data_IF_504609834471
#
_entry.id   IF_504609834471
#
_cell.length_a   1.000
_cell.length_b   1.000
_cell.length_c   1.000
_cell.angle_alpha   90.00
_cell.angle_beta   90.00
_cell.angle_gamma   90.00
#
_symmetry.space_group_name_H-M   'P 1'
#
loop_
_entity.id
_entity.type
_entity.pdbx_description
1 polymer ?
#
# COMPACT_ATOMS: atom_id res chain seq x y z
N UNK A 1 -12.80 28.08 16.60
CA UNK A 1 -12.26 26.96 16.25
C UNK A 1 -12.21 26.96 14.71
N UNK A 2 -11.10 27.44 14.64
CA UNK A 2 -10.56 27.68 12.82
C UNK A 2 -11.29 26.44 11.67
N UNK A 3 -12.39 26.62 11.12
CA UNK A 3 -12.96 25.95 10.00
C UNK A 3 -11.84 26.43 9.31
N UNK A 4 -10.70 25.33 8.95
CA UNK A 4 -10.07 24.80 7.54
C UNK A 4 -10.95 25.01 6.39
N UNK A 5 -10.42 26.16 5.34
CA UNK A 5 -11.24 25.98 4.23
C UNK A 5 -11.43 24.29 3.79
N UNK A 6 -12.20 23.53 3.05
CA UNK A 6 -11.82 22.24 2.61
C UNK A 6 -10.78 22.26 1.48
N UNK A 7 -10.43 23.31 0.98
CA UNK A 7 -9.49 23.40 -0.16
C UNK A 7 -8.00 22.90 0.53
N UNK A 8 -8.16 23.53 2.05
CA UNK A 8 -6.41 23.64 2.60
C UNK A 8 -5.92 22.21 2.87
N UNK A 9 -7.19 21.01 2.91
CA UNK A 9 -6.76 19.35 3.28
C UNK A 9 -6.74 19.27 2.01
N UNK A 10 -7.30 19.18 1.13
CA UNK A 10 -7.61 18.52 -0.38
C UNK A 10 -6.29 18.44 -1.32
N UNK A 11 -5.55 19.74 -1.43
CA UNK A 11 -3.98 20.17 -1.75
C UNK A 11 -3.16 19.27 -1.58
N UNK A 12 -2.45 18.97 -0.04
CA UNK A 12 -1.78 18.21 0.30
C UNK A 12 -2.50 16.86 0.13
N UNK A 13 -3.52 16.10 0.23
CA UNK A 13 -4.15 14.83 -0.82
C UNK A 13 -3.84 14.72 -1.63
N UNK A 14 -4.18 15.67 -2.54
CA UNK A 14 -4.12 15.19 -4.34
C UNK A 14 -2.09 15.39 -4.18
N UNK A 15 -1.54 15.58 -3.71
CA UNK A 15 0.17 15.56 -3.68
C UNK A 15 -0.24 13.75 -3.48
N UNK A 16 -0.18 13.73 -1.78
CA UNK A 16 0.04 12.52 -1.54
C UNK A 16 -0.89 11.37 -2.73
N UNK A 17 -1.84 11.76 -3.41
CA UNK A 17 -2.73 10.95 -4.57
C UNK A 17 -1.74 10.61 -5.54
N UNK A 18 -0.96 11.85 -5.72
CA UNK A 18 0.26 11.62 -6.93
C UNK A 18 1.70 10.90 -7.05
N UNK A 19 1.86 11.29 -5.66
CA UNK A 19 2.68 10.04 -4.95
C UNK A 19 2.71 8.74 -4.96
N UNK A 20 1.34 8.86 -4.50
CA UNK A 20 0.94 7.40 -4.27
C UNK A 20 0.68 6.21 -5.75
N UNK A 21 -0.08 7.30 -6.51
CA UNK A 21 0.04 6.85 -8.04
C UNK A 21 1.52 6.70 -8.43
N UNK A 22 2.61 7.15 -8.49
CA UNK A 22 3.78 6.99 -8.90
C UNK A 22 4.15 5.63 -7.98
N UNK A 23 3.72 5.68 -6.91
CA UNK A 23 4.42 4.31 -6.01
C UNK A 23 4.11 3.47 -7.11
N UNK A 24 2.37 3.21 -6.91
CA UNK A 24 1.91 1.73 -7.69
C UNK A 24 2.56 1.67 -9.04
N UNK A 25 2.99 2.79 -9.75
CA UNK A 25 3.83 2.71 -11.25
C UNK A 25 5.04 1.98 -10.96
N UNK A 26 5.89 2.64 -9.99
CA UNK A 26 7.05 2.38 -9.57
C UNK A 26 7.23 0.69 -9.39
N UNK A 27 6.21 0.14 -8.35
CA UNK A 27 5.96 -1.11 -8.10
C UNK A 27 5.91 -2.19 -8.77
N UNK A 28 4.94 -1.73 -10.02
CA UNK A 28 5.04 -2.41 -11.37
C UNK A 28 6.33 -2.90 -12.31
N UNK A 29 6.73 -1.64 -12.51
CA UNK A 29 8.02 -1.57 -12.91
C UNK A 29 8.85 -2.87 -12.18
N UNK A 30 9.28 -2.60 -10.80
CA UNK A 30 9.90 -3.53 -10.11
C UNK A 30 9.29 -5.13 -10.37
N UNK A 31 8.23 -5.34 -9.96
CA UNK A 31 7.85 -6.58 -10.05
C UNK A 31 7.64 -7.46 -12.45
N UNK A 32 7.78 -6.12 -12.66
CA UNK A 32 7.65 -6.24 -14.38
C UNK A 32 9.21 -6.90 -14.22
N UNK A 33 10.28 -6.37 -13.98
CA UNK A 33 11.71 -6.30 -14.01
C UNK A 33 12.30 -7.59 -13.11
N UNK A 34 11.49 -7.89 -12.41
CA UNK A 34 12.06 -9.15 -11.63
C UNK A 34 11.31 -10.56 -12.33
N UNK A 35 9.50 -10.60 -12.91
CA UNK A 35 9.45 -11.22 -13.85
C UNK A 35 10.33 -11.69 -15.35
N UNK A 36 10.85 -10.45 -15.74
CA UNK A 36 11.86 -10.75 -16.84
C UNK A 36 12.99 -11.24 -16.23
N UNK A 37 13.83 -11.11 -15.24
CA UNK A 37 15.25 -11.33 -14.19
C UNK A 37 14.62 -12.89 -14.27
N UNK A 38 13.14 -13.97 -13.77
CA UNK A 38 13.29 -15.18 -13.94
C UNK A 38 12.75 -15.53 -15.58
N UNK A 39 12.41 -14.82 -16.68
CA UNK A 39 12.07 -15.57 -17.95
C UNK A 39 10.33 -15.90 -17.75
N UNK A 40 9.37 -14.98 -16.89
CA UNK A 40 8.48 -15.02 -16.53
C UNK A 40 7.14 -14.21 -17.29
N UNK A 41 7.09 -13.17 -17.70
CA UNK A 41 7.43 -11.79 -18.84
C UNK A 41 5.65 -12.70 -18.70
N UNK A 42 4.52 -12.12 -18.70
CA UNK A 42 3.21 -12.59 -19.21
C UNK A 42 2.37 -11.95 -20.78
N UNK A 43 3.37 -10.60 -21.00
CA UNK A 43 2.91 -10.04 -21.91
C UNK A 43 2.81 -8.38 -21.40
N UNK A 44 2.03 -7.81 -22.24
CA UNK A 44 1.87 -6.37 -22.06
C UNK A 44 0.25 -6.69 -21.39
N UNK A 45 -0.63 -7.36 -21.60
CA UNK A 45 -1.82 -7.44 -21.16
C UNK A 45 -2.48 -7.62 -19.89
N UNK A 46 -1.91 -8.73 -19.08
CA UNK A 46 -0.95 -8.90 -17.85
C UNK A 46 -1.14 -8.19 -17.02
N UNK A 47 -0.05 -7.05 -17.30
CA UNK A 47 0.82 -6.11 -16.82
C UNK A 47 -0.08 -4.91 -16.79
N UNK A 48 -0.73 -4.64 -17.66
CA UNK A 48 -1.80 -3.51 -17.81
C UNK A 48 -3.07 -3.67 -16.43
N UNK A 49 -3.19 -5.19 -16.46
CA UNK A 49 -4.15 -5.23 -15.19
C UNK A 49 -3.48 -5.67 -14.15
N UNK A 50 -1.98 -5.88 -13.85
CA UNK A 50 -1.35 -5.87 -12.35
C UNK A 50 -1.07 -4.49 -12.01
N UNK A 51 -0.89 -3.16 -13.27
CA UNK A 51 -0.84 -1.82 -13.19
C UNK A 51 -2.31 -1.62 -12.48
N UNK A 52 -3.38 -1.42 -12.80
CA UNK A 52 -4.42 -1.05 -12.52
C UNK A 52 -4.74 -1.40 -10.81
N UNK A 53 -4.46 -2.87 -10.65
CA UNK A 53 -4.70 -3.30 -8.90
C UNK A 53 -3.52 -2.31 -7.93
N UNK A 54 -2.33 -2.74 -8.77
CA UNK A 54 -1.08 -1.51 -7.85
C UNK A 54 -0.84 0.00 -7.65
N UNK A 55 -1.48 0.59 -8.73
CA UNK A 55 -2.13 1.97 -8.49
C UNK A 55 -3.34 2.27 -7.98
N UNK A 56 -4.34 1.47 -8.30
CA UNK A 56 -5.66 1.55 -7.22
C UNK A 56 -5.60 1.29 -5.43
N UNK A 57 -4.65 0.34 -5.60
CA UNK A 57 -4.04 -0.20 -4.13
C UNK A 57 -3.50 1.05 -3.36
N UNK A 58 -2.17 1.71 -3.90
CA UNK A 58 -1.41 2.24 -3.04
C UNK A 58 -1.95 3.38 -3.08
N UNK A 59 -2.96 4.45 -4.08
CA UNK A 59 -3.21 5.79 -3.89
C UNK A 59 -4.81 5.33 -3.17
N UNK A 60 -5.42 4.60 -2.58
CA UNK A 60 -6.38 4.72 -1.79
C UNK A 60 -5.70 4.60 0.25
N UNK A 61 -4.96 3.43 -0.20
CA UNK A 61 -4.21 2.81 1.46
C UNK A 61 -3.14 4.44 1.92
N UNK A 62 -2.51 4.78 0.64
CA UNK A 62 -1.75 5.77 1.25
C UNK A 62 -2.57 7.30 1.50
N UNK A 63 -3.38 7.69 0.57
CA UNK A 63 -4.13 8.54 1.03
C UNK A 63 -4.86 8.15 2.29
N UNK A 64 -5.77 7.48 2.36
CA UNK A 64 -6.05 6.87 3.62
C UNK A 64 -5.60 6.91 5.22
N UNK A 65 -4.23 6.90 5.37
CA UNK A 65 -3.20 7.16 5.73
C UNK A 65 -2.72 8.36 6.35
N UNK A 66 -2.37 8.86 4.84
CA UNK A 66 -2.42 10.62 4.97
C UNK A 66 -3.64 11.34 5.49
N UNK A 67 -4.91 11.10 5.50
CA UNK A 67 -6.43 11.42 6.28
C UNK A 67 -6.12 11.36 7.63
N UNK A 68 -6.33 10.31 7.57
CA UNK A 68 -5.48 9.61 9.12
C UNK A 68 -4.65 10.51 10.07
N UNK A 69 -3.18 10.62 8.95
CA UNK A 69 -2.02 11.64 10.14
C UNK A 69 -2.52 13.23 10.03
N UNK A 70 -3.57 13.62 9.44
CA UNK A 70 -4.35 15.17 9.40
C UNK A 70 -4.89 15.86 10.27
N UNK A 71 -5.37 14.04 11.61
CA UNK A 71 -5.85 14.96 12.72
C UNK A 71 -4.99 15.20 13.23
N UNK A 72 -6.27 16.13 14.62
CA UNK A 72 -5.18 17.12 15.13
C UNK A 72 -5.25 16.62 16.64
N UNK A 73 -6.62 15.71 17.13
CA UNK A 73 -6.70 15.15 18.28
C UNK A 73 -6.51 13.46 18.18
N UNK A 74 -5.61 12.98 18.90
CA UNK A 74 -5.85 11.27 18.99
C UNK A 74 -5.45 10.82 17.52
N UNK A 75 -4.75 11.77 16.56
CA UNK A 75 -3.97 11.03 15.55
C UNK A 75 -3.31 10.07 15.45
N UNK A 76 -2.71 9.48 16.64
CA UNK A 76 -2.41 7.87 16.48
C UNK A 76 -2.94 6.59 16.41
N UNK A 77 -4.62 7.06 17.13
CA UNK A 77 -5.54 6.13 17.08
C UNK A 77 -6.37 6.60 15.56
N UNK A 78 -6.76 7.58 15.02
CA UNK A 78 -7.13 7.86 14.28
C UNK A 78 -6.44 7.28 12.78
N UNK A 79 -4.95 7.32 13.08
CA UNK A 79 -4.06 6.96 11.92
C UNK A 79 -4.14 5.29 11.86
N UNK A 80 -4.42 4.46 13.06
CA UNK A 80 -4.22 3.11 12.96
C UNK A 80 -5.16 2.92 12.71
N UNK A 81 -6.77 3.42 12.77
CA UNK A 81 -8.23 3.25 12.24
C UNK A 81 -8.42 3.67 10.83
N UNK A 82 -7.59 4.62 10.48
CA UNK A 82 -7.92 4.60 8.80
C UNK A 82 -7.09 3.82 8.36
N UNK A 83 -5.89 3.14 8.56
CA UNK A 83 -4.76 1.95 8.14
C UNK A 83 -6.13 0.55 7.99
N UNK A 84 -6.21 0.61 9.10
CA UNK A 84 -7.52 -0.76 9.80
C UNK A 84 -8.41 -0.52 8.94
N UNK A 85 -8.92 0.37 8.06
CA UNK A 85 -9.96 0.20 7.33
C UNK A 85 -10.17 0.80 5.79
N UNK A 86 -8.75 1.77 5.55
CA UNK A 86 -8.56 1.47 4.19
C UNK A 86 -7.54 0.22 3.50
N UNK A 87 -7.02 -0.24 4.07
CA UNK A 87 -6.50 -1.47 3.36
C UNK A 87 -7.40 -2.73 2.81
N UNK A 88 -8.24 -2.86 3.85
CA UNK A 88 -9.45 -3.79 3.25
C UNK A 88 -10.72 -3.12 2.10
N UNK A 89 -10.55 -1.69 2.50
CA UNK A 89 -11.23 -0.92 1.38
C UNK A 89 -10.71 -1.26 -0.08
N UNK A 90 -9.36 -0.73 0.19
CA UNK A 90 -8.39 -1.00 -0.80
C UNK A 90 -8.51 -2.27 -2.01
N UNK A 91 -7.99 -2.84 -1.07
CA UNK A 91 -8.06 -4.75 -1.19
C UNK A 91 -9.32 -5.12 -2.42
N UNK A 92 -10.09 -4.34 -1.79
CA UNK A 92 -11.78 -4.80 -2.07
C UNK A 92 -11.99 -4.11 -3.50
N UNK A 93 -11.61 -2.45 -3.91
CA UNK A 93 -11.46 -1.69 -5.16
C UNK A 93 -10.47 -2.11 -5.78
N UNK A 94 -9.40 -2.33 -5.33
CA UNK A 94 -8.03 -2.91 -6.13
C UNK A 94 -8.47 -4.32 -7.01
N UNK A 95 -8.69 -5.59 -5.83
CA UNK A 95 -9.09 -6.57 -6.68
C UNK A 95 -10.38 -6.50 -7.61
N UNK A 96 -11.40 -5.75 -7.24
CA UNK A 96 -12.52 -5.62 -8.46
C UNK A 96 -11.86 -4.53 -9.60
N UNK A 97 -11.13 -3.93 -9.47
CA UNK A 97 -10.47 -3.24 -10.61
C UNK A 97 -9.78 -4.69 -11.33
N UNK A 98 -9.00 -5.19 -10.95
CA UNK A 98 -8.17 -5.35 -11.63
C UNK A 98 -8.72 -6.87 -12.25
N UNK A 99 -9.93 -7.23 -11.87
CA UNK A 99 -10.67 -8.39 -12.15
C UNK A 99 -11.68 -7.88 -13.82
N UNK A 100 -11.79 -6.71 -13.45
CA UNK A 100 -12.43 -5.95 -14.52
C UNK A 100 -11.45 -5.05 -15.53
N UNK A 101 -10.10 -5.50 -15.25
CA UNK A 101 -8.94 -4.91 -16.03
C UNK A 101 -8.43 -6.48 -16.75
N UNK A 102 -9.05 -7.42 -16.28
CA UNK A 102 -8.27 -8.95 -16.51
C UNK A 102 -9.00 -9.18 -18.09
N UNK A 103 -10.42 -9.07 -17.70
CA UNK A 103 -11.86 -8.98 -18.46
C UNK A 103 -11.93 -8.52 -19.66
N UNK A 104 -11.73 -7.02 -19.33
CA UNK A 104 -11.54 -6.32 -20.75
C UNK A 104 -9.65 -6.16 -21.83
N UNK A 105 -8.96 -6.42 -21.43
CA UNK A 105 -7.79 -7.12 -21.62
C UNK A 105 -8.04 -8.47 -22.45
N UNK A 106 -8.71 -9.73 -21.87
CA UNK A 106 -8.91 -10.62 -22.30
C UNK A 106 -7.61 -11.42 -21.42
N UNK A 107 -7.12 -11.18 -20.52
CA UNK A 107 -6.44 -12.12 -19.85
C UNK A 107 -6.77 -13.52 -19.18
N UNK A 108 -6.95 -14.50 -19.39
CA UNK A 108 -7.16 -15.47 -18.73
C UNK A 108 -7.67 -16.07 -17.47
N UNK A 109 -8.53 -16.08 -16.98
CA UNK A 109 -9.09 -16.41 -15.71
C UNK A 109 -8.00 -17.46 -14.75
N UNK A 110 -7.24 -16.73 -13.52
CA UNK A 110 -7.02 -17.59 -12.79
C UNK A 110 -7.94 -18.99 -12.26
N UNK A 111 -6.80 -20.22 -12.46
CA UNK A 111 -7.63 -21.76 -12.63
C UNK A 111 -7.34 -22.11 -11.21
N UNK A 112 -8.64 -22.04 -10.80
CA UNK A 112 -8.80 -22.53 -9.44
C UNK A 112 -9.29 -22.03 -7.99
N UNK A 113 -9.33 -22.34 -6.87
CA UNK A 113 -9.87 -21.48 -5.86
C UNK A 113 -9.29 -21.12 -5.33
N UNK A 114 -8.80 -19.18 -5.17
CA UNK A 114 -7.73 -18.44 -4.31
C UNK A 114 -7.80 -18.47 -2.83
N UNK A 115 -6.99 -18.78 -2.25
CA UNK A 115 -7.43 -18.15 -0.70
C UNK A 115 -8.14 -17.42 -0.44
N UNK A 116 -8.45 -17.43 0.76
CA UNK A 116 -9.96 -16.69 1.44
C UNK A 116 -9.58 -15.25 1.64
N UNK A 117 -10.33 -14.38 0.64
CA UNK A 117 -10.34 -13.04 0.29
C UNK A 117 -11.13 -11.92 1.58
N UNK A 118 -11.42 -12.62 2.40
CA UNK A 118 -12.06 -11.98 3.81
C UNK A 118 -10.81 -12.60 4.68
N UNK A 119 -9.83 -13.24 4.60
CA UNK A 119 -8.98 -13.28 5.43
C UNK A 119 -7.54 -12.26 5.28
N UNK A 120 -7.71 -12.67 4.38
CA UNK A 120 -6.38 -11.81 3.37
C UNK A 120 -6.88 -10.09 3.88
N UNK A 121 -8.32 -9.79 3.66
CA UNK A 121 -8.82 -8.30 4.01
C UNK A 121 -8.57 -8.13 5.26
N UNK A 122 -9.39 -8.63 6.76
CA UNK A 122 -8.75 -8.81 7.88
C UNK A 122 -7.33 -8.64 8.07
N UNK A 123 -5.98 -9.55 7.55
CA UNK A 123 -5.05 -9.82 7.65
C UNK A 123 -4.53 -8.36 7.33
N UNK A 124 -5.16 -7.48 5.98
CA UNK A 124 -4.14 -6.75 5.27
C UNK A 124 -4.66 -5.10 6.12
N UNK A 125 -6.10 -5.02 6.91
CA UNK A 125 -6.44 -4.28 7.76
C UNK A 125 -5.58 -4.65 9.07
N UNK A 126 -4.95 -5.35 9.79
CA UNK A 126 -4.75 -5.42 11.02
C UNK A 126 -3.06 -4.89 10.59
N UNK A 127 -2.19 -5.11 9.14
CA UNK A 127 -1.44 -4.85 9.09
C UNK A 127 -0.91 -2.99 8.86
N UNK A 128 -2.07 -2.73 7.96
CA UNK A 128 -1.88 -0.97 8.07
C UNK A 128 -2.52 0.01 9.02
N UNK A 129 -3.41 -0.98 9.87
CA UNK A 129 -4.29 -0.75 11.39
C UNK A 129 -2.95 -0.53 12.15
N UNK A 130 -1.96 -1.42 12.67
CA UNK A 130 -0.41 -1.30 13.11
C UNK A 130 0.48 -0.40 12.60
N UNK A 131 0.60 -0.33 11.29
CA UNK A 131 1.01 0.85 10.62
C UNK A 131 1.13 1.89 10.91
N UNK A 132 -0.18 2.26 10.83
CA UNK A 132 -0.72 3.63 10.92
C UNK A 132 -0.31 4.03 12.40
N UNK A 133 -0.77 3.28 13.71
CA UNK A 133 -0.20 3.73 15.02
C UNK A 133 1.92 3.61 15.11
N UNK A 134 2.68 2.84 14.42
CA UNK A 134 3.66 3.02 14.26
C UNK A 134 4.47 4.52 13.54
N UNK A 135 3.48 4.31 12.25
CA UNK A 135 4.19 5.83 11.48
C UNK A 135 3.99 7.22 12.61
N UNK A 136 2.90 7.32 13.36
CA UNK A 136 2.28 8.45 14.37
C UNK A 136 3.68 8.26 15.70
N UNK A 137 3.83 7.10 16.19
CA UNK A 137 4.70 6.84 17.39
C UNK A 137 5.74 7.51 16.62
N UNK A 138 6.69 6.67 15.87
CA UNK A 138 7.97 7.13 15.33
C UNK A 138 7.97 8.47 14.32
N UNK A 139 6.61 9.20 14.11
CA UNK A 139 6.86 10.77 13.54
C UNK A 139 7.14 11.63 14.99
N UNK A 140 6.64 11.11 16.11
CA UNK A 140 7.01 11.98 17.04
C UNK A 140 8.31 11.48 18.16
N UNK A 141 9.52 10.95 17.66
CA UNK A 141 10.67 11.08 18.26
C UNK A 141 11.56 11.90 17.36
N UNK A 142 12.38 11.78 18.33
CA UNK A 142 14.03 12.95 17.94
C UNK A 142 14.39 12.69 16.92
N UNK A 143 14.46 10.84 16.78
CA UNK A 143 15.10 9.79 15.35
C UNK A 143 14.50 9.84 14.43
N UNK A 144 12.64 10.43 14.57
CA UNK A 144 11.63 9.94 13.51
C UNK A 144 11.79 10.43 12.28
N UNK A 145 13.15 10.76 11.15
CA UNK A 145 13.41 11.09 9.99
C UNK A 145 12.78 9.67 9.01
N UNK A 146 13.30 10.53 7.54
CA UNK A 146 13.01 9.25 6.75
C UNK A 146 13.35 7.50 6.76
N UNK A 147 14.70 7.36 7.54
CA UNK A 147 14.93 6.21 7.37
C UNK A 147 14.21 5.34 8.25
N UNK A 148 13.70 6.44 9.99
CA UNK A 148 12.77 5.89 10.72
C UNK A 148 11.62 5.26 10.26
N UNK A 149 10.82 5.69 8.99
CA UNK A 149 9.61 5.82 8.51
C UNK A 149 9.79 4.61 7.55
N UNK A 150 11.18 4.25 6.99
CA UNK A 150 11.33 3.08 5.89
C UNK A 150 11.34 1.73 6.55
N UNK A 151 11.97 2.16 7.48
CA UNK A 151 12.63 0.53 8.63
C UNK A 151 10.80 0.41 9.31
N UNK A 152 10.14 1.51 9.51
CA UNK A 152 8.73 0.69 10.10
C UNK A 152 7.83 -0.07 8.70
N UNK A 153 8.16 1.01 7.80
CA UNK A 153 7.10 0.36 6.91
C UNK A 153 8.16 -1.17 6.36
N UNK A 154 9.34 -1.37 6.17
CA UNK A 154 9.83 -2.70 6.18
C UNK A 154 9.54 -3.53 6.89
N UNK A 155 9.63 -3.31 8.44
CA UNK A 155 9.63 -4.19 9.65
C UNK A 155 8.25 -4.28 9.42
N UNK A 156 7.12 -4.01 9.45
CA UNK A 156 5.61 -4.43 9.21
C UNK A 156 5.31 -4.99 7.83
N UNK A 157 5.64 -5.18 6.98
CA UNK A 157 6.21 -5.28 5.82
C UNK A 157 6.69 -6.57 5.91
N UNK A 158 7.85 -6.87 6.56
CA UNK A 158 8.01 -8.50 6.67
C UNK A 158 7.46 -8.93 7.25
N UNK A 159 6.92 -9.17 8.07
CA UNK A 159 6.50 -9.66 9.75
C UNK A 159 4.55 -9.87 8.72
N UNK A 160 3.81 -8.92 8.13
CA UNK A 160 2.47 -9.14 7.71
C UNK A 160 2.87 -9.99 6.35
N UNK A 161 3.81 -9.17 5.58
CA UNK A 161 4.03 -9.98 4.22
C UNK A 161 4.60 -11.30 3.88
N UNK A 162 5.65 -11.65 5.67
CA UNK A 162 5.62 -13.13 5.33
C UNK A 162 4.73 -14.05 5.83
N UNK A 163 3.70 -13.59 6.78
CA UNK A 163 2.16 -14.10 7.10
C UNK A 163 1.47 -14.45 6.07
N UNK A 164 1.12 -13.29 5.10
CA UNK A 164 0.64 -13.23 3.44
C UNK A 164 1.29 -14.60 2.88
N UNK A 165 2.55 -14.13 2.64
CA UNK A 165 3.03 -15.34 1.69
C UNK A 165 3.01 -16.79 2.64
N UNK A 166 3.04 -17.15 3.61
CA UNK A 166 3.31 -18.21 4.36
C UNK A 166 1.67 -18.48 4.03
N UNK A 167 0.62 -17.71 4.11
CA UNK A 167 -1.20 -18.22 3.97
C UNK A 167 -1.05 -18.11 2.66
N UNK A 168 -0.55 -17.62 1.50
CA UNK A 168 -0.85 -18.36 0.22
C UNK A 168 0.37 -19.57 -0.50
N UNK A 169 1.26 -20.18 0.52
CA UNK A 169 1.76 -21.06 -0.26
C UNK A 169 0.96 -22.49 0.73
N UNK A 170 0.33 -21.96 1.75
CA UNK A 170 -0.83 -22.99 2.31
C UNK A 170 -2.10 -23.24 1.82
N UNK A 171 -2.28 -22.08 1.13
CA UNK A 171 -3.26 -22.57 0.20
C UNK A 171 -3.37 -22.97 -1.05
N UNK A 172 -2.61 -22.90 -1.81
CA UNK A 172 -2.18 -22.72 -2.88
C UNK A 172 -2.46 -24.56 -3.17
N UNK A 173 -2.98 -25.11 -4.12
CA UNK A 173 -3.29 -26.46 -5.12
C UNK A 173 -1.74 -27.22 -4.92
N UNK A 174 -1.13 -26.51 -5.13
CA UNK A 174 0.48 -26.66 -5.52
C UNK A 174 1.62 -26.18 -5.24
N UNK A 175 2.74 -26.42 -4.80
CA UNK A 175 3.80 -25.55 -4.90
C UNK A 175 4.28 -24.86 -5.50
N UNK A 176 3.90 -23.14 -5.40
CA UNK A 176 4.08 -21.87 -6.24
C UNK A 176 5.50 -21.79 -6.52
N UNK A 177 5.66 -21.29 -8.08
CA UNK A 177 6.52 -21.23 -8.39
C UNK A 177 7.79 -20.23 -7.44
N UNK A 178 9.16 -20.13 -7.86
CA UNK A 178 9.78 -18.86 -6.79
C UNK A 178 9.68 -17.71 -7.41
N UNK A 179 9.89 -17.31 -8.76
CA UNK A 179 9.51 -16.25 -9.41
C UNK A 179 8.13 -15.58 -8.73
N UNK A 180 6.97 -16.08 -8.38
CA UNK A 180 5.89 -15.84 -7.75
C UNK A 180 6.00 -15.81 -6.13
N UNK A 181 6.69 -16.36 -5.74
CA UNK A 181 7.00 -16.31 -4.08
C UNK A 181 7.84 -14.85 -3.89
N UNK A 182 8.77 -14.88 -4.84
CA UNK A 182 10.00 -13.94 -5.00
C UNK A 182 8.98 -12.42 -5.01
N UNK A 183 8.12 -12.22 -6.47
CA UNK A 183 7.66 -11.13 -6.75
C UNK A 183 6.57 -10.74 -5.64
N UNK A 184 5.92 -11.67 -4.93
CA UNK A 184 4.70 -11.88 -3.97
C UNK A 184 5.55 -11.20 -2.74
N UNK A 185 6.75 -11.32 -2.26
CA UNK A 185 7.26 -11.16 -0.68
C UNK A 185 7.93 -9.84 -1.33
N UNK A 186 8.55 -9.47 -2.80
CA UNK A 186 8.92 -7.46 -3.03
C UNK A 186 7.74 -7.40 -2.78
N UNK A 187 6.37 -7.45 -3.56
CA UNK A 187 5.35 -6.87 -3.17
C UNK A 187 4.54 -6.09 -1.93
N UNK A 188 5.02 -7.51 -0.72
CA UNK A 188 4.41 -7.13 0.15
C UNK A 188 5.16 -6.26 1.47
N UNK A 189 6.87 -6.37 1.03
CA UNK A 189 7.78 -5.54 1.53
C UNK A 189 7.45 -4.41 1.42
N UNK A 190 7.95 -4.06 -0.11
CA UNK A 190 8.36 -2.85 -0.61
C UNK A 190 7.03 -2.16 -0.21
N UNK A 191 5.87 -2.76 -0.81
CA UNK A 191 4.77 -1.47 -0.78
C UNK A 191 4.16 -0.69 0.39
N UNK A 192 4.74 -1.33 2.06
CA UNK A 192 3.80 -0.52 3.21
C UNK A 192 5.85 -0.03 3.16
N UNK A 193 6.94 0.35 2.84
CA UNK A 193 8.04 0.84 2.76
C UNK A 193 7.30 2.16 1.91
N UNK A 194 6.84 2.12 0.14
CA UNK A 194 6.68 3.17 -0.24
C UNK A 194 5.39 3.72 0.23
N UNK A 195 4.98 3.64 0.83
CA UNK A 195 3.77 4.25 1.57
C UNK A 195 4.46 5.15 2.72
N UNK A 196 5.07 4.25 3.73
CA UNK A 196 5.71 5.23 4.79
C UNK A 196 6.58 5.85 3.94
N UNK A 197 7.54 6.15 2.96
CA UNK A 197 8.12 7.52 2.01
C UNK A 197 6.76 8.41 1.56
N UNK A 198 5.84 8.23 0.98
CA UNK A 198 4.88 8.90 0.61
C UNK A 198 4.25 9.98 1.72
N UNK A 199 4.07 9.09 3.02
CA UNK A 199 3.57 9.67 4.12
C UNK A 199 4.27 10.73 5.17
N UNK A 200 5.84 10.54 5.09
CA UNK A 200 7.06 11.11 5.26
C UNK A 200 6.87 12.40 4.40
N UNK A 201 7.09 12.52 3.04
CA UNK A 201 7.48 13.57 1.92
C UNK A 201 6.54 14.23 2.19
N UNK A 202 4.83 14.07 2.32
CA UNK A 202 3.76 14.67 2.54
C UNK A 202 3.88 15.70 3.97
N UNK A 203 4.17 14.99 5.01
CA UNK A 203 4.86 15.80 6.13
C UNK A 203 5.93 16.80 6.00
N UNK A 204 7.15 15.93 5.01
CA UNK A 204 8.46 17.21 5.09
C UNK A 204 7.40 18.52 4.26
N UNK A 205 6.80 18.13 2.93
CA UNK A 205 6.16 19.60 2.00
C UNK A 205 4.99 20.52 3.08
N UNK A 206 4.40 19.64 3.47
CA UNK A 206 3.62 20.72 4.74
C UNK A 206 4.24 21.78 5.39
N UNK A 207 5.17 20.79 5.98
CA UNK A 207 6.24 21.93 6.76
C UNK A 207 7.27 23.19 5.91
N UNK A 208 7.81 22.30 4.82
CA UNK A 208 8.68 23.56 3.80
C UNK A 208 7.21 24.37 3.35
N UNK A 209 5.76 24.61 3.21
CA UNK A 209 4.91 25.42 2.12
C UNK A 209 4.66 26.18 3.56
N UNK A 210 5.24 26.60 4.89
CA UNK A 210 4.94 27.27 6.68
C UNK A 210 3.50 27.60 6.48
N UNK A 211 3.18 26.25 6.52
CA UNK A 211 2.11 25.45 7.00
C UNK A 211 2.24 25.53 8.95
N UNK A 212 1.67 25.82 9.87
CA UNK A 212 1.80 25.69 11.07
C UNK A 212 1.68 24.19 11.41
N UNK A 213 2.80 23.34 11.80
CA UNK A 213 2.24 22.11 12.69
C UNK A 213 1.69 22.00 14.06
N UNK A 214 0.26 22.34 13.80
CA UNK A 214 -0.99 22.35 15.31
C UNK A 214 -0.74 21.12 15.70
#
# INVERSE_FOLDING_TARGET
>A
METKKPFDVLKPLLYVGWLAALLGLTMEAILVALAAGFGTLKGANPVLADLVQKVSWSTIVCVGLAVGATAKKARGPVMGLAGLFAAPLAFMVARSLHDGAKEALSVAADAGPGPSLILIAILKGFQYGSFGLMLDWVAKKPWGGLSAHLATGLAVGVVFGGAMVAFFVQAAPQTPPMSSLVSRAANECLFPVGCAFVVYVSKVLKKLSGRPEE
#
